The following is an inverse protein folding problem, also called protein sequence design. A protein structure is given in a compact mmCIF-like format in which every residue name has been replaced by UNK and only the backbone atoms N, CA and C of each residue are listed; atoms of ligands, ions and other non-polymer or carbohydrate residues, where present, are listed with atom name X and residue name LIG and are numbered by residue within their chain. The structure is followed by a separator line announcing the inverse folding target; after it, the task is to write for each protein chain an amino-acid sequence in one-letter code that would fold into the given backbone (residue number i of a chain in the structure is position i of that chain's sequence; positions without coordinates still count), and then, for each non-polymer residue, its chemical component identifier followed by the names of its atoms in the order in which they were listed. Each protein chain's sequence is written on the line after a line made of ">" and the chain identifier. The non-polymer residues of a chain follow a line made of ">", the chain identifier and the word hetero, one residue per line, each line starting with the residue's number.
data_IF_267193278937
#
_entry.id   IF_267193278937
#
_cell.length_a   1.000
_cell.length_b   1.000
_cell.length_c   1.000
_cell.angle_alpha   90.00
_cell.angle_beta   90.00
_cell.angle_gamma   90.00
#
_symmetry.space_group_name_H-M   'P 1'
#
loop_
_entity.id
_entity.type
_entity.pdbx_description
1 polymer ?
#
# COMPACT_ATOMS: atom_id res chain seq x y z
N UNK A 1 -6.47 24.84 -6.80
CA UNK A 1 -4.54 25.49 -7.34
C UNK A 1 -4.77 24.95 -8.43
N UNK A 2 -5.14 23.96 -9.07
CA UNK A 2 -5.02 22.53 -10.18
C UNK A 2 -6.14 23.68 -10.94
N UNK A 3 -7.20 24.28 -11.25
CA UNK A 3 -7.92 24.73 -11.83
C UNK A 3 -8.10 25.85 -11.77
N UNK A 4 -7.31 26.62 -11.24
CA UNK A 4 -6.80 28.37 -11.18
C UNK A 4 -6.26 28.97 -12.49
N UNK A 5 -6.77 29.38 -13.18
CA UNK A 5 -6.20 30.13 -14.50
C UNK A 5 -5.22 31.31 -14.10
N UNK A 6 -5.09 32.34 -12.62
CA UNK A 6 -4.69 32.97 -12.88
C UNK A 6 -3.34 32.46 -11.45
N UNK A 7 -3.62 31.31 -10.90
CA UNK A 7 -2.64 30.71 -10.08
C UNK A 7 -2.36 29.87 -9.36
N UNK A 8 -2.66 28.90 -10.66
CA UNK A 8 -2.58 27.88 -10.71
C UNK A 8 -2.26 27.68 -12.16
N UNK A 9 -2.99 25.68 -12.46
CA UNK A 9 -2.80 25.27 -13.73
C UNK A 9 -4.12 25.13 -14.59
N UNK A 10 -4.57 26.00 -14.49
CA UNK A 10 -6.69 26.08 -15.00
C UNK A 10 -6.42 26.75 -16.61
N UNK A 11 -5.28 26.19 -17.01
CA UNK A 11 -5.06 26.76 -18.24
C UNK A 11 -4.67 25.48 -18.86
N UNK A 12 -4.53 24.28 -18.73
CA UNK A 12 -3.87 23.30 -18.84
C UNK A 12 -4.46 21.99 -18.38
N UNK A 13 -5.27 22.01 -16.69
CA UNK A 13 -5.99 21.29 -16.27
C UNK A 13 -7.27 21.88 -15.81
N UNK A 14 -8.13 21.07 -16.29
CA UNK A 14 -9.63 21.62 -16.43
C UNK A 14 -10.70 20.65 -15.06
N UNK A 15 -11.93 21.12 -14.59
CA UNK A 15 -12.39 20.37 -13.34
C UNK A 15 -12.60 18.90 -14.02
N UNK A 16 -13.07 18.73 -15.34
CA UNK A 16 -13.20 17.01 -15.91
C UNK A 16 -12.00 15.97 -15.88
N UNK A 17 -10.70 16.79 -15.93
CA UNK A 17 -9.19 16.43 -15.78
C UNK A 17 -9.23 15.98 -14.53
N UNK A 18 -9.53 15.77 -13.04
CA UNK A 18 -9.59 15.71 -12.09
C UNK A 18 -10.15 14.23 -11.32
N UNK A 19 -9.88 13.60 -10.91
CA UNK A 19 -10.54 12.59 -9.58
C UNK A 19 -10.98 13.25 -8.86
N UNK A 20 -11.96 13.53 -9.08
CA UNK A 20 -13.07 14.50 -8.11
C UNK A 20 -13.42 13.44 -6.62
N UNK A 21 -13.73 12.36 -6.87
CA UNK A 21 -13.88 11.46 -5.47
C UNK A 21 -12.92 10.28 -5.06
N UNK A 22 -11.71 10.64 -5.39
CA UNK A 22 -10.28 10.54 -5.21
C UNK A 22 -9.77 11.17 -4.13
N UNK A 23 -10.13 12.36 -4.49
CA UNK A 23 -9.90 13.72 -3.79
C UNK A 23 -10.79 13.77 -2.72
N UNK A 24 -12.04 13.58 -2.49
CA UNK A 24 -12.77 14.13 -1.93
C UNK A 24 -12.58 12.76 -0.69
N UNK A 25 -12.28 11.60 -1.10
CA UNK A 25 -11.78 10.26 0.11
C UNK A 25 -10.66 10.64 1.30
N UNK A 26 -9.49 11.33 0.23
CA UNK A 26 -8.50 11.69 0.94
C UNK A 26 -8.51 12.81 1.86
N UNK A 27 -9.47 13.61 1.32
CA UNK A 27 -10.00 14.81 1.82
C UNK A 27 -10.26 14.97 3.36
N UNK A 28 -11.40 13.77 3.37
CA UNK A 28 -12.09 13.11 4.49
C UNK A 28 -11.35 12.47 5.56
N UNK A 29 -10.44 11.48 4.89
CA UNK A 29 -9.64 10.52 5.78
C UNK A 29 -8.32 11.94 6.45
N UNK A 30 -8.24 13.05 5.68
CA UNK A 30 -7.16 14.01 6.44
C UNK A 30 -7.97 14.74 7.34
N UNK A 31 -9.25 15.23 7.48
CA UNK A 31 -9.86 15.91 8.62
C UNK A 31 -10.11 14.36 9.80
N UNK A 32 -10.02 13.53 9.76
CA UNK A 32 -10.35 12.40 10.71
C UNK A 32 -8.93 12.96 12.19
N UNK A 33 -9.87 13.06 12.86
CA UNK A 33 -9.03 13.50 14.33
C UNK A 33 -8.48 12.45 14.67
N UNK A 34 -7.26 12.57 14.85
CA UNK A 34 -6.33 11.78 15.93
C UNK A 34 -5.27 12.42 17.05
N UNK A 35 -4.96 11.74 18.18
CA UNK A 35 -4.13 12.47 19.07
C UNK A 35 -3.12 13.20 18.40
N UNK A 36 -3.13 14.59 19.42
CA UNK A 36 -1.76 15.44 19.34
C UNK A 36 -1.04 15.30 19.82
N UNK A 37 -0.41 14.20 20.64
CA UNK A 37 0.36 13.42 21.35
C UNK A 37 1.00 14.60 23.14
N UNK A 38 -0.26 15.87 23.27
CA UNK A 38 -0.70 16.57 24.59
C UNK A 38 -1.85 16.25 24.99
N UNK A 39 -2.40 14.83 25.17
CA UNK A 39 -3.81 15.23 25.66
C UNK A 39 -5.40 15.16 24.94
N UNK A 40 -4.72 16.54 23.70
CA UNK A 40 -5.72 16.97 22.65
C UNK A 40 -6.08 16.02 21.38
N UNK A 41 -6.76 16.28 21.19
CA UNK A 41 -6.55 16.02 19.21
C UNK A 41 -6.60 17.12 18.15
N UNK A 42 -6.60 16.38 16.93
CA UNK A 42 -5.99 17.06 16.13
C UNK A 42 -6.29 16.70 14.67
N UNK A 43 -7.23 17.45 13.03
CA UNK A 43 -6.66 16.98 12.14
C UNK A 43 -5.99 15.95 11.87
N UNK A 44 -6.29 14.32 11.06
CA UNK A 44 -4.93 13.85 10.71
C UNK A 44 -3.60 14.54 9.67
N UNK A 45 -4.06 15.20 9.30
CA UNK A 45 -3.37 15.96 8.21
C UNK A 45 -3.92 17.52 7.79
N UNK A 46 -2.70 18.61 7.57
CA UNK A 46 -2.90 20.27 7.92
C UNK A 46 -1.87 20.57 6.88
N UNK A 47 -2.35 21.38 6.10
CA UNK A 47 -1.30 22.21 5.56
C UNK A 47 -1.32 23.63 5.67
N UNK A 48 -0.57 24.88 6.22
CA UNK A 48 -0.66 25.89 6.17
C UNK A 48 0.75 26.37 4.94
N UNK A 49 0.13 26.92 4.21
CA UNK A 49 1.26 27.39 2.94
C UNK A 49 1.05 28.81 2.47
N UNK A 50 2.29 29.30 2.50
CA UNK A 50 2.33 30.46 1.66
C UNK A 50 3.03 30.51 0.58
N UNK A 51 2.66 30.61 -0.71
CA UNK A 51 3.44 30.51 -2.01
C UNK A 51 3.66 31.89 -2.46
N UNK A 52 5.13 32.00 -2.34
CA UNK A 52 5.40 33.49 -2.93
C UNK A 52 6.24 33.95 -4.07
N UNK A 53 6.39 32.57 -4.69
CA UNK A 53 7.55 32.95 -5.69
C UNK A 53 6.71 32.32 -7.10
N UNK A 54 6.85 32.52 -7.75
CA UNK A 54 6.19 31.29 -9.34
C UNK A 54 7.36 30.42 -9.72
N UNK A 55 6.65 28.94 -9.19
CA UNK A 55 7.32 27.80 -8.69
C UNK A 55 6.50 26.67 -9.98
N UNK A 56 7.44 25.94 -10.27
CA UNK A 56 6.29 24.45 -11.13
C UNK A 56 5.42 23.73 -10.33
N UNK A 57 4.65 23.98 -11.07
CA UNK A 57 3.17 23.55 -10.25
C UNK A 57 2.93 22.31 -10.10
N UNK A 58 3.36 21.18 -10.94
CA UNK A 58 3.74 19.94 -10.59
C UNK A 58 4.85 19.89 -9.40
N UNK A 59 6.01 20.74 -8.97
CA UNK A 59 6.95 20.27 -7.70
C UNK A 59 5.46 20.74 -6.87
N UNK A 60 5.14 21.58 -6.78
CA UNK A 60 4.35 22.36 -5.44
C UNK A 60 3.00 21.06 -5.03
N UNK A 61 2.23 20.61 -6.53
CA UNK A 61 1.34 19.63 -6.38
C UNK A 61 2.37 18.63 -5.86
N UNK A 62 3.46 18.20 -5.91
CA UNK A 62 4.29 16.72 -5.36
C UNK A 62 4.71 17.03 -4.01
N UNK A 63 5.27 18.45 -3.88
CA UNK A 63 5.08 18.73 -2.18
C UNK A 63 3.93 18.96 -1.41
N UNK A 64 2.71 19.22 -1.89
CA UNK A 64 1.27 19.13 -1.05
C UNK A 64 0.77 17.66 -0.94
N UNK A 65 1.33 17.03 -2.41
CA UNK A 65 0.93 15.47 -1.92
C UNK A 65 2.12 14.92 -0.79
N UNK A 66 3.20 15.00 -0.16
CA UNK A 66 4.14 14.45 0.51
C UNK A 66 3.22 14.75 1.91
N UNK A 67 2.51 15.86 2.16
CA UNK A 67 1.81 16.47 3.57
C UNK A 67 0.97 15.36 3.83
N UNK A 68 -0.15 14.89 3.10
CA UNK A 68 -0.82 13.38 3.54
C UNK A 68 -0.41 12.18 2.71
N UNK A 69 0.64 12.28 2.93
CA UNK A 69 1.91 10.73 2.53
C UNK A 69 0.87 10.20 1.11
N UNK A 70 1.04 11.05 0.24
CA UNK A 70 -0.18 10.44 -1.18
C UNK A 70 1.21 10.84 -2.24
N UNK A 71 0.72 10.56 -3.73
CA UNK A 71 1.27 10.62 -4.80
C UNK A 71 0.17 10.84 -5.74
N UNK A 72 0.68 11.61 -6.51
CA UNK A 72 -0.16 12.38 -8.01
C UNK A 72 0.27 11.74 -8.98
N UNK A 73 -0.60 10.89 -10.17
CA UNK A 73 -0.51 10.45 -11.81
C UNK A 73 -1.55 10.35 -12.30
N UNK A 74 -1.24 10.65 -13.62
CA UNK A 74 -2.24 10.48 -14.55
C UNK A 74 -2.76 9.06 -15.29
N UNK A 75 -4.02 9.13 -14.74
CA UNK A 75 -4.09 7.88 -15.15
C UNK A 75 -5.72 7.88 -16.14
N UNK A 76 -6.07 7.15 -16.95
CA UNK A 76 -7.45 7.63 -17.49
C UNK A 76 -7.74 8.98 -18.11
N UNK A 77 -6.65 9.93 -18.68
CA UNK A 77 -6.55 10.90 -18.88
C UNK A 77 -7.37 11.66 -17.47
N UNK A 78 -7.14 11.24 -16.84
CA UNK A 78 -7.70 12.02 -15.27
C UNK A 78 -6.33 12.49 -14.20
N UNK A 79 -6.10 13.75 -13.71
CA UNK A 79 -5.21 13.50 -12.05
C UNK A 79 -5.80 12.61 -11.73
N UNK A 80 -5.00 11.47 -11.13
CA UNK A 80 -5.70 10.79 -10.20
C UNK A 80 -4.62 10.78 -8.59
N UNK A 81 -4.80 10.78 -7.46
CA UNK A 81 -4.29 11.16 -6.19
C UNK A 81 -4.58 9.49 -5.30
N UNK A 82 -3.48 9.14 -4.75
CA UNK A 82 -3.61 7.75 -3.90
C UNK A 82 -3.23 8.48 -2.27
N UNK A 83 -3.39 7.92 -1.49
CA UNK A 83 -2.64 8.11 -0.51
C UNK A 83 -2.28 6.75 0.39
N UNK A 84 -0.69 7.00 1.05
CA UNK A 84 -0.06 5.35 1.35
C UNK A 84 -0.83 5.53 3.38
N UNK A 85 -1.96 4.47 3.41
CA UNK A 85 -2.84 3.79 3.61
C UNK A 85 -2.96 2.24 3.99
N UNK A 86 -3.54 2.02 5.12
CA UNK A 86 -3.44 0.56 5.52
C UNK A 86 -4.64 -0.28 4.56
N UNK A 87 -4.31 -0.94 3.66
CA UNK A 87 -5.60 -1.29 2.99
C UNK A 87 -5.42 -2.50 2.80
N UNK A 88 -6.71 -3.50 2.37
CA UNK A 88 -6.37 -5.45 2.00
C UNK A 88 -5.67 -5.48 0.71
N UNK A 89 -4.75 -6.32 0.53
CA UNK A 89 -4.30 -6.59 -0.83
C UNK A 89 -5.43 -7.11 -1.81
N UNK A 90 -4.98 -6.59 -2.93
CA UNK A 90 -6.02 -6.78 -3.89
C UNK A 90 -6.27 -7.70 -4.73
N UNK A 91 -4.74 -8.41 -5.32
CA UNK A 91 -4.22 -9.10 -5.70
C UNK A 91 -3.01 -10.16 -4.86
N UNK A 92 -2.98 -11.51 -5.23
CA UNK A 92 -1.57 -12.01 -5.18
C UNK A 92 -1.25 -12.51 -6.35
N UNK A 93 0.15 -12.70 -6.53
CA UNK A 93 1.18 -12.67 -7.39
C UNK A 93 1.97 -13.88 -6.99
N UNK A 94 1.88 -15.15 -7.57
CA UNK A 94 2.63 -16.30 -7.60
C UNK A 94 3.43 -16.27 -9.10
N UNK A 95 4.20 -17.77 -9.38
CA UNK A 95 4.91 -18.41 -10.21
C UNK A 95 4.19 -18.33 -11.23
N UNK A 96 2.23 -18.43 -11.18
CA UNK A 96 1.76 -19.09 -12.47
C UNK A 96 1.21 -17.60 -13.25
N UNK A 97 1.18 -16.53 -12.40
CA UNK A 97 0.81 -15.75 -13.45
C UNK A 97 1.40 -14.09 -13.58
N UNK A 98 2.64 -14.96 -12.83
CA UNK A 98 3.91 -13.76 -13.23
C UNK A 98 4.66 -14.77 -15.06
N UNK A 99 5.05 -13.61 -15.65
CA UNK A 99 6.09 -14.19 -16.94
C UNK A 99 7.47 -14.45 -16.42
N UNK A 100 7.60 -15.57 -16.99
CA UNK A 100 8.82 -16.87 -16.90
C UNK A 100 8.62 -16.85 -15.23
N UNK A 101 7.66 -16.96 -14.81
CA UNK A 101 8.10 -17.10 -13.02
C UNK A 101 9.11 -16.60 -12.13
N UNK A 102 9.94 -15.39 -12.48
CA UNK A 102 10.68 -14.91 -12.12
C UNK A 102 10.27 -13.71 -11.33
N UNK A 103 10.60 -13.19 -10.03
CA UNK A 103 10.67 -12.48 -9.12
C UNK A 103 12.37 -11.63 -8.79
N UNK A 104 12.83 -10.57 -9.10
CA UNK A 104 13.98 -10.11 -8.41
C UNK A 104 13.87 -9.18 -7.71
N UNK A 105 14.88 -9.06 -6.93
CA UNK A 105 14.56 -8.55 -5.60
C UNK A 105 15.66 -7.82 -5.35
N UNK A 106 15.76 -6.28 -4.92
CA UNK A 106 16.64 -5.37 -4.67
C UNK A 106 16.52 -4.77 -2.71
N UNK A 107 17.66 -4.77 -2.52
CA UNK A 107 17.19 -4.49 -0.99
C UNK A 107 18.39 -3.44 -0.86
N UNK A 108 18.11 -2.41 0.28
CA UNK A 108 18.50 -0.99 0.49
C UNK A 108 19.18 -1.66 1.68
N UNK A 109 20.17 -0.86 1.56
CA UNK A 109 21.75 -1.50 2.61
C UNK A 109 21.40 -1.05 3.70
N UNK A 110 22.44 -1.37 4.43
CA UNK A 110 22.21 -1.29 6.05
C UNK A 110 22.37 0.58 6.55
N UNK A 111 23.03 1.08 5.77
CA UNK A 111 23.50 2.40 5.63
C UNK A 111 22.41 3.33 5.28
N UNK A 112 21.29 2.95 4.57
CA UNK A 112 20.15 3.96 4.30
C UNK A 112 18.94 3.54 5.21
N UNK A 113 19.41 2.58 6.13
CA UNK A 113 18.37 2.33 7.38
C UNK A 113 18.55 3.59 8.45
N UNK A 114 17.73 4.56 8.19
CA UNK A 114 17.51 5.94 9.56
C UNK A 114 16.88 5.25 10.44
N UNK A 115 17.51 5.30 11.33
CA UNK A 115 16.67 5.36 12.83
C UNK A 115 16.60 6.55 13.81
N UNK A 116 17.16 7.58 13.61
CA UNK A 116 16.64 9.18 14.10
C UNK A 116 16.16 9.81 13.06
N UNK A 117 15.46 10.16 13.19
CA UNK A 117 15.21 11.29 12.17
C UNK A 117 14.98 13.10 12.46
N UNK A 118 15.58 13.86 12.10
CA UNK A 118 15.43 14.79 12.56
C UNK A 118 13.97 15.60 11.31
N UNK A 119 13.43 16.23 12.04
CA UNK A 119 12.03 16.33 11.29
C UNK A 119 12.00 18.20 11.52
N UNK A 120 12.37 18.90 10.54
CA UNK A 120 11.97 20.08 10.42
C UNK A 120 10.65 20.48 9.87
N UNK A 121 10.08 21.70 10.62
CA UNK A 121 8.52 22.08 10.73
C UNK A 121 8.38 23.68 11.29
N UNK A 122 7.19 24.33 10.67
CA UNK A 122 7.27 25.84 11.41
C UNK A 122 6.43 25.71 12.23
N UNK A 123 6.88 26.03 13.47
CA UNK A 123 6.24 26.44 14.82
C UNK A 123 5.65 28.07 15.21
N UNK A 124 4.64 27.88 15.22
CA UNK A 124 3.57 28.88 15.38
C UNK A 124 3.60 29.90 16.76
N UNK A 125 4.49 29.14 17.54
CA UNK A 125 4.47 30.11 18.73
C UNK A 125 6.23 30.76 18.62
N UNK A 126 6.94 30.48 17.87
CA UNK A 126 7.82 31.20 17.31
C UNK A 126 8.16 31.72 15.96
N UNK A 127 7.19 32.62 15.81
CA UNK A 127 6.62 33.27 14.37
C UNK A 127 6.91 32.64 13.32
N UNK A 128 6.39 31.20 12.95
CA UNK A 128 6.57 30.14 12.31
C UNK A 128 8.14 29.72 11.58
N UNK A 129 9.01 30.37 12.31
CA UNK A 129 10.44 29.86 12.43
C UNK A 129 10.34 28.58 12.16
N UNK A 130 11.41 27.79 11.35
CA UNK A 130 12.01 26.31 11.23
C UNK A 130 12.45 26.00 12.23
N UNK A 131 12.11 25.08 13.04
CA UNK A 131 12.42 24.49 13.92
C UNK A 131 12.49 22.78 13.85
N UNK A 132 13.94 22.48 14.13
CA UNK A 132 14.33 20.76 14.28
C UNK A 132 13.22 20.27 15.21
N UNK A 133 13.00 19.19 15.02
CA UNK A 133 12.41 18.10 15.59
C UNK A 133 13.08 16.69 15.52
N UNK A 134 13.09 16.32 16.83
CA UNK A 134 14.32 14.52 16.93
C UNK A 134 13.02 13.97 16.99
N UNK A 135 13.01 12.73 16.08
CA UNK A 135 12.35 10.83 16.05
C UNK A 135 13.31 10.30 16.21
N UNK A 136 13.10 9.67 17.31
CA UNK A 136 13.77 7.91 17.26
C UNK A 136 13.28 6.91 17.29
N UNK A 137 14.09 5.71 16.72
CA UNK A 137 13.14 4.20 17.51
C UNK A 137 14.32 3.90 17.86
N UNK A 138 14.03 4.16 19.88
CA UNK A 138 14.95 3.63 20.14
C UNK A 138 15.17 1.90 20.00
N UNK A 139 14.18 0.83 20.24
CA UNK A 139 13.88 -0.51 19.91
C UNK A 139 15.34 -0.78 18.75
N UNK A 140 14.85 0.12 17.81
CA UNK A 140 15.82 -0.57 16.72
C UNK A 140 17.36 0.06 17.07
N UNK A 141 17.38 0.98 17.49
CA UNK A 141 18.86 1.78 17.85
C UNK A 141 19.49 0.41 19.33
N UNK A 142 18.94 0.14 20.34
CA UNK A 142 19.38 -1.21 20.81
C UNK A 142 19.55 -1.97 20.28
N UNK A 143 18.69 -2.73 19.34
CA UNK A 143 18.67 -4.01 18.64
C UNK A 143 19.84 -4.03 17.29
N UNK A 144 20.28 -2.75 17.08
CA UNK A 144 21.29 -2.49 15.98
C UNK A 144 22.89 -1.74 16.57
N UNK A 145 22.79 -1.16 17.77
CA UNK A 145 23.80 -0.94 18.50
C UNK A 145 24.75 0.69 17.96
N UNK A 146 24.37 1.13 16.59
CA UNK A 146 24.23 2.92 15.95
C UNK A 146 22.60 3.58 15.81
N UNK A 147 23.35 4.48 15.42
CA UNK A 147 22.51 5.34 15.40
C UNK A 147 22.28 5.54 13.70
N UNK A 148 22.07 6.17 12.80
CA UNK A 148 21.72 6.50 11.18
C UNK A 148 20.92 7.63 11.60
N UNK A 149 20.98 8.61 11.05
CA UNK A 149 20.60 10.07 11.35
C UNK A 149 20.04 9.86 9.92
N UNK A 150 18.71 10.81 9.66
CA UNK A 150 18.08 11.50 8.57
C UNK A 150 17.58 12.43 9.02
N UNK A 151 17.14 13.00 7.70
CA UNK A 151 16.96 14.70 7.64
C UNK A 151 15.57 14.46 6.58
N UNK A 152 14.41 15.32 7.37
CA UNK A 152 13.48 15.50 6.73
C UNK A 152 12.72 16.82 6.71
N UNK A 153 11.97 17.34 5.95
CA UNK A 153 11.09 18.71 6.09
C UNK A 153 9.85 18.17 6.18
N UNK A 154 8.97 19.08 7.12
CA UNK A 154 7.23 18.76 6.65
C UNK A 154 6.76 19.95 6.47
N UNK A 155 6.77 19.32 4.78
CA UNK A 155 6.04 20.61 4.14
C UNK A 155 4.92 21.34 4.71
N UNK A 156 4.91 22.40 5.17
CA UNK A 156 3.55 23.77 5.53
C UNK A 156 3.00 22.38 6.91
N UNK A 157 3.55 21.74 7.53
CA UNK A 157 3.03 21.36 9.09
C UNK A 157 3.38 22.48 9.86
N UNK A 158 2.39 23.22 10.26
CA UNK A 158 2.45 24.00 11.77
C UNK A 158 1.86 23.31 13.08
N UNK A 159 1.62 21.82 12.92
CA UNK A 159 1.43 21.33 14.28
C UNK A 159 2.77 20.19 15.04
N UNK A 160 3.44 20.38 15.67
CA UNK A 160 4.11 19.47 16.22
C UNK A 160 4.01 17.43 16.34
N UNK A 161 2.47 17.13 16.94
CA UNK A 161 1.85 16.36 17.08
C UNK A 161 1.58 15.99 15.61
N UNK A 162 1.70 16.57 14.29
CA UNK A 162 1.81 16.47 12.60
C UNK A 162 3.14 16.19 12.73
N UNK A 163 3.89 16.72 12.63
CA UNK A 163 5.51 16.62 12.24
C UNK A 163 6.24 14.72 13.48
N UNK A 164 5.77 14.78 14.51
CA UNK A 164 6.30 13.66 15.07
C UNK A 164 5.61 12.17 14.18
N UNK A 165 4.17 12.82 14.03
CA UNK A 165 3.95 11.54 13.18
C UNK A 165 4.13 10.92 11.99
N UNK A 166 4.79 12.41 11.27
CA UNK A 166 5.59 12.26 9.66
C UNK A 166 6.79 11.96 10.25
N UNK A 167 7.69 12.46 11.37
CA UNK A 167 8.79 11.38 11.49
C UNK A 167 8.57 9.88 12.05
N UNK A 168 7.48 9.70 12.73
CA UNK A 168 7.38 8.08 12.50
C UNK A 168 7.12 7.46 11.47
N UNK A 169 6.28 8.15 10.82
CA UNK A 169 6.19 7.36 9.27
C UNK A 169 7.31 7.51 8.40
N UNK A 170 8.12 8.10 8.60
CA UNK A 170 9.65 8.00 7.84
C UNK A 170 10.48 7.23 8.21
N UNK A 171 10.67 6.65 9.30
CA UNK A 171 11.49 5.88 10.68
C UNK A 171 10.64 4.59 9.95
N UNK A 172 9.25 4.51 10.31
CA UNK A 172 9.03 3.05 9.95
C UNK A 172 9.24 2.47 8.65
N UNK A 173 8.96 3.18 7.59
CA UNK A 173 9.50 3.25 6.25
C UNK A 173 10.94 2.30 5.80
N UNK A 174 11.68 3.67 6.56
CA UNK A 174 12.53 3.08 6.30
C UNK A 174 13.58 2.01 7.05
N UNK A 175 12.76 1.04 7.97
CA UNK A 175 13.56 0.21 8.63
C UNK A 175 12.84 -1.14 8.62
N UNK A 176 11.26 -0.95 8.12
CA UNK A 176 10.29 -2.06 7.95
C UNK A 176 10.41 -2.24 5.93
N UNK A 177 10.19 -1.19 5.37
CA UNK A 177 10.23 -1.19 3.51
C UNK A 177 11.81 -1.56 3.19
N UNK A 178 12.52 -2.49 3.35
CA UNK A 178 13.84 -3.05 2.74
C UNK A 178 14.14 -3.35 1.81
N UNK A 179 13.14 -3.66 1.18
CA UNK A 179 12.91 -4.75 -0.16
C UNK A 179 12.29 -3.99 -1.04
N UNK A 180 12.18 -4.01 -2.49
CA UNK A 180 11.50 -3.94 -3.94
C UNK A 180 12.00 -5.47 -4.85
N UNK A 181 10.59 -6.11 -4.91
CA UNK A 181 9.91 -7.18 -5.74
C UNK A 181 9.65 -6.20 -7.02
N UNK A 182 10.72 -6.72 -7.79
CA UNK A 182 10.16 -6.44 -9.34
C UNK A 182 9.64 -7.57 -9.86
N UNK A 183 8.62 -7.66 -11.03
CA UNK A 183 7.98 -9.00 -12.09
C UNK A 183 7.71 -8.24 -12.83
N UNK A 184 7.37 -8.85 -14.20
CA UNK A 184 6.77 -8.81 -15.40
C UNK A 184 5.17 -9.55 -15.18
N UNK A 185 4.23 -9.16 -15.94
CA UNK A 185 3.55 -9.72 -15.61
C UNK A 185 2.44 -9.62 -16.84
N UNK A 186 1.29 -10.23 -17.48
CA UNK A 186 0.27 -10.31 -18.42
C UNK A 186 -0.71 -9.84 -18.72
N UNK A 187 -1.55 -9.06 -19.38
CA UNK A 187 -2.67 -7.94 -19.09
C UNK A 187 -3.66 -8.20 -18.44
N UNK A 188 -3.38 -9.65 -17.71
CA UNK A 188 -4.30 -9.95 -16.19
C UNK A 188 -4.19 -8.79 -14.81
N UNK A 189 -2.77 -8.23 -15.04
CA UNK A 189 -2.95 -7.15 -13.86
C UNK A 189 -3.04 -5.87 -14.45
N UNK A 190 -3.76 -5.99 -15.72
CA UNK A 190 -4.33 -3.95 -16.15
C UNK A 190 -5.32 -3.39 -15.49
N UNK A 191 -5.91 -3.87 -14.26
CA UNK A 191 -7.01 -3.32 -13.21
C UNK A 191 -6.04 -2.76 -12.37
N UNK A 192 -4.74 -2.84 -11.92
CA UNK A 192 -4.16 -2.51 -10.88
C UNK A 192 -3.60 -0.78 -11.00
N UNK A 193 -3.59 -0.48 -10.11
CA UNK A 193 -3.35 0.60 -10.09
C UNK A 193 -2.14 1.21 -9.33
N UNK A 194 -1.14 2.44 -9.28
CA UNK A 194 0.03 2.88 -8.80
C UNK A 194 -0.49 2.80 -7.07
N UNK A 195 -0.12 1.92 -6.09
CA UNK A 195 -0.52 2.55 -4.83
C UNK A 195 -1.49 1.42 -4.34
N UNK A 196 -1.72 0.58 -5.26
CA UNK A 196 -2.54 -0.45 -4.54
C UNK A 196 -1.76 -1.79 -3.81
N UNK A 197 -2.18 -2.16 -2.75
CA UNK A 197 -1.84 -3.45 -2.24
C UNK A 197 -1.75 -4.59 -2.46
N UNK A 198 -0.55 -5.22 -2.55
CA UNK A 198 -0.62 -6.85 -3.82
C UNK A 198 0.06 -7.53 -2.65
N UNK A 199 -0.32 -8.89 -2.47
CA UNK A 199 0.31 -9.88 -2.48
C UNK A 199 1.85 -10.89 -3.35
N UNK A 200 2.95 -10.65 -2.93
CA UNK A 200 3.75 -11.49 -3.33
C UNK A 200 4.42 -12.80 -2.71
N UNK A 201 3.62 -14.17 -3.54
CA UNK A 201 3.81 -15.37 -3.21
C UNK A 201 5.37 -16.28 -3.98
N UNK A 202 6.82 -16.01 -3.60
CA UNK A 202 7.68 -16.67 -4.38
C UNK A 202 7.47 -18.06 -3.24
N UNK A 203 7.51 -19.33 -4.31
CA UNK A 203 7.77 -20.56 -3.76
C UNK A 203 9.49 -20.40 -3.41
N UNK A 204 10.14 -19.93 -4.01
CA UNK A 204 11.28 -20.62 -4.42
C UNK A 204 12.38 -19.84 -3.15
N UNK A 205 11.56 -18.60 -2.43
CA UNK A 205 12.13 -18.00 -1.55
C UNK A 205 11.33 -18.81 -0.15
N UNK A 206 10.23 -18.94 0.00
CA UNK A 206 9.42 -19.95 0.69
C UNK A 206 9.20 -21.30 1.03
N UNK A 207 9.65 -21.69 -0.05
CA UNK A 207 10.20 -23.32 0.28
C UNK A 207 8.23 -23.46 -0.09
N UNK A 208 7.51 -23.06 -0.07
CA UNK A 208 5.98 -23.63 -0.12
C UNK A 208 4.97 -22.55 -1.17
N UNK A 209 4.34 -23.42 -2.01
CA UNK A 209 3.55 -23.32 -3.09
C UNK A 209 2.07 -23.02 -2.76
N UNK A 210 1.36 -22.30 -2.13
CA UNK A 210 0.27 -22.25 -2.23
C UNK A 210 -0.45 -21.17 -3.28
N UNK A 211 -0.06 -21.25 -4.57
CA UNK A 211 -0.76 -20.48 -5.27
C UNK A 211 -0.09 -21.40 -7.03
N UNK A 212 -1.36 -21.47 -8.21
CA UNK A 212 -0.79 -22.26 -9.13
C UNK A 212 -2.63 -22.05 -10.01
N UNK A 213 -2.66 -23.00 -10.72
CA UNK A 213 -3.66 -22.57 -11.71
C UNK A 213 -4.50 -24.30 -11.04
N UNK A 214 -5.69 -24.02 -11.74
CA UNK A 214 -6.83 -25.08 -11.69
C UNK A 214 -6.47 -26.25 -12.79
N UNK A 215 -5.95 -27.37 -12.19
CA UNK A 215 -5.94 -28.36 -13.20
C UNK A 215 -7.27 -28.90 -14.19
N UNK A 216 -6.69 -28.91 -15.01
CA UNK A 216 -7.73 -29.69 -16.34
C UNK A 216 -7.98 -31.30 -16.19
N UNK A 217 -7.20 -31.73 -15.28
CA UNK A 217 -7.51 -33.52 -15.23
C UNK A 217 -7.79 -33.47 -13.45
N UNK A 218 -8.81 -34.31 -13.71
CA UNK A 218 -9.69 -34.50 -12.59
C UNK A 218 -11.22 -33.81 -12.25
N UNK A 219 -12.28 -34.75 -11.29
CA UNK A 219 -13.57 -34.14 -11.59
C UNK A 219 -13.49 -32.72 -10.71
N UNK A 220 -14.43 -31.74 -11.76
CA UNK A 220 -14.47 -30.84 -11.00
C UNK A 220 -16.20 -30.92 -10.72
N UNK A 221 -16.38 -30.32 -9.71
CA UNK A 221 -17.62 -29.94 -9.19
C UNK A 221 -17.70 -28.72 -8.12
N UNK A 222 -19.25 -28.21 -7.75
CA UNK A 222 -18.89 -26.71 -7.03
C UNK A 222 -18.62 -26.98 -5.85
N UNK A 223 -18.09 -27.99 -5.26
CA UNK A 223 -17.42 -28.42 -3.48
C UNK A 223 -15.87 -28.47 -4.04
N UNK A 224 -15.51 -29.26 -5.28
CA UNK A 224 -14.19 -30.14 -5.32
C UNK A 224 -13.01 -29.08 -6.51
N UNK A 225 -12.00 -28.94 -6.48
CA UNK A 225 -11.20 -27.67 -7.18
C UNK A 225 -9.73 -28.60 -7.17
N UNK A 226 -9.70 -29.24 -8.58
CA UNK A 226 -8.65 -29.90 -8.93
C UNK A 226 -7.33 -29.04 -8.58
N UNK A 227 -5.92 -28.91 -8.00
CA UNK A 227 -5.03 -28.35 -8.28
C UNK A 227 -4.08 -28.65 -9.40
N UNK A 228 -3.29 -27.81 -9.87
CA UNK A 228 -2.49 -28.40 -10.44
C UNK A 228 -0.73 -28.57 -9.70
N UNK A 229 -1.01 -28.61 -8.83
CA UNK A 229 0.01 -29.24 -7.92
C UNK A 229 -0.42 -29.66 -6.41
N UNK A 230 0.73 -30.42 -5.43
CA UNK A 230 -0.45 -30.37 -4.15
C UNK A 230 -0.02 -29.73 -3.47
N UNK A 231 -0.38 -29.30 -1.93
CA UNK A 231 -0.21 -28.09 -1.64
C UNK A 231 0.05 -29.07 0.17
N UNK A 232 0.84 -28.54 1.02
CA UNK A 232 0.79 -29.46 2.13
C UNK A 232 0.02 -28.36 3.34
N UNK A 233 -1.09 -28.61 4.03
CA UNK A 233 -1.53 -27.79 4.63
C UNK A 233 -1.33 -28.04 6.15
N UNK A 234 -1.68 -27.41 7.32
CA UNK A 234 -1.17 -27.51 8.63
C UNK A 234 -2.80 -27.69 9.30
N UNK A 235 -2.68 -28.59 10.31
CA UNK A 235 -3.82 -28.95 10.91
C UNK A 235 -4.34 -27.76 11.74
N UNK A 236 -5.68 -27.61 12.49
CA UNK A 236 -5.91 -26.31 12.79
C UNK A 236 -5.53 -25.01 11.76
N UNK A 237 -5.23 -24.79 11.05
CA UNK A 237 -5.05 -23.50 10.64
C UNK A 237 -6.58 -23.85 9.48
N UNK A 238 -7.01 -22.27 9.33
CA UNK A 238 -8.20 -21.79 8.55
C UNK A 238 -7.48 -21.05 7.02
N UNK A 239 -7.93 -21.98 6.09
CA UNK A 239 -7.16 -21.69 4.67
C UNK A 239 -8.52 -21.03 4.04
N UNK A 240 -7.93 -19.59 2.83
CA UNK A 240 -9.22 -19.41 2.08
C UNK A 240 -8.21 -19.84 0.45
N UNK A 241 -9.67 -20.03 -0.43
CA UNK A 241 -8.80 -20.17 -1.55
C UNK A 241 -9.76 -19.16 -2.27
N UNK A 242 -8.78 -18.61 -3.07
CA UNK A 242 -8.76 -17.31 -4.06
C UNK A 242 -8.86 -17.97 -5.38
N UNK A 243 -10.35 -17.81 -5.65
CA UNK A 243 -9.84 -18.18 -7.51
C UNK A 243 -10.38 -17.07 -8.36
N UNK A 244 -9.66 -16.53 -9.18
CA UNK A 244 -9.93 -16.22 -10.92
C UNK A 244 -10.45 -16.49 -11.63
N UNK A 245 -12.31 -16.37 -11.99
CA UNK A 245 -12.96 -16.94 -12.77
C UNK A 245 -12.24 -15.97 -14.33
N UNK A 246 -12.14 -16.07 -15.20
CA UNK A 246 -12.01 -15.56 -16.61
C UNK A 246 -13.36 -15.53 -17.12
N UNK A 247 -14.27 -14.63 -17.06
CA UNK A 247 -15.58 -14.35 -17.51
C UNK A 247 -15.70 -13.27 -18.82
N UNK A 248 -16.30 -13.11 -19.54
CA UNK A 248 -16.74 -12.33 -20.81
C UNK A 248 -16.48 -10.75 -20.46
N UNK A 249 -16.83 -10.99 -19.10
CA UNK A 249 -17.50 -9.48 -18.99
C UNK A 249 -16.92 -9.19 -17.67
N UNK A 250 -16.33 -9.73 -16.63
CA UNK A 250 -15.86 -9.21 -15.78
C UNK A 250 -14.92 -10.01 -14.77
N UNK A 251 -13.61 -9.68 -14.45
CA UNK A 251 -12.70 -10.91 -13.32
C UNK A 251 -13.42 -10.44 -12.09
N UNK A 252 -14.02 -11.68 -11.53
CA UNK A 252 -14.36 -12.10 -10.66
C UNK A 252 -13.01 -12.63 -9.55
N UNK A 253 -12.95 -12.45 -8.71
CA UNK A 253 -12.56 -12.80 -7.39
C UNK A 253 -13.21 -13.24 -6.05
N UNK A 254 -13.32 -14.63 -5.91
CA UNK A 254 -14.01 -14.89 -4.70
C UNK A 254 -13.52 -15.61 -4.02
N UNK A 255 -13.21 -15.40 -2.93
CA UNK A 255 -12.23 -15.87 -1.76
C UNK A 255 -13.59 -17.10 -1.12
N UNK A 256 -13.06 -18.36 -0.86
CA UNK A 256 -13.54 -19.28 -0.19
C UNK A 256 -12.91 -20.66 0.25
N UNK A 257 -13.80 -20.04 1.39
CA UNK A 257 -12.87 -21.13 2.77
C UNK A 257 -12.99 -22.61 2.68
N UNK A 258 -11.55 -23.45 2.49
CA UNK A 258 -11.05 -24.43 2.57
C UNK A 258 -11.62 -25.32 3.62
N UNK A 259 -12.01 -26.32 3.29
CA UNK A 259 -12.28 -27.49 4.32
C UNK A 259 -11.44 -27.88 5.38
N UNK A 260 -10.60 -27.35 6.05
CA UNK A 260 -9.12 -27.88 6.85
C UNK A 260 -9.10 -29.25 7.58
N UNK A 261 -10.47 -29.90 7.70
CA UNK A 261 -10.83 -30.61 8.56
C UNK A 261 -11.14 -31.75 7.87
N UNK A 262 -11.05 -31.82 6.82
CA UNK A 262 -10.68 -33.33 6.23
C UNK A 262 -9.27 -33.63 5.91
N UNK A 263 -8.71 -33.11 6.20
CA UNK A 263 -6.75 -33.25 6.16
C UNK A 263 -6.36 -33.55 7.45
N UNK A 264 -5.36 -34.75 7.61
CA UNK A 264 -4.44 -34.58 8.44
C UNK A 264 -3.19 -33.75 8.18
N UNK A 265 -2.38 -33.60 9.94
CA UNK A 265 -1.58 -32.84 9.29
C UNK A 265 -0.16 -32.98 8.37
N UNK A 266 -0.06 -32.69 7.86
CA UNK A 266 1.46 -33.11 6.71
C UNK A 266 0.80 -33.91 5.77
N UNK A 267 -0.47 -33.68 5.10
CA UNK A 267 -0.86 -34.71 4.12
C UNK A 267 -0.84 -33.33 2.81
N UNK A 268 -0.49 -34.38 1.56
CA UNK A 268 -0.09 -33.87 0.47
C UNK A 268 -1.48 -33.50 -0.52
N UNK A 269 -2.17 -32.31 -0.07
CA UNK A 269 -4.02 -32.46 -1.02
C UNK A 269 -3.26 -31.76 -2.79
N UNK A 270 -3.99 -32.79 -3.60
CA UNK A 270 -4.23 -32.37 -4.75
C UNK A 270 -5.50 -32.27 -5.13
N UNK A 271 -6.25 -31.81 -4.63
CA UNK A 271 -7.94 -31.30 -4.60
C UNK A 271 -8.31 -30.43 -3.43
N UNK A 272 -8.70 -29.18 -3.83
CA UNK A 272 -9.13 -28.49 -2.38
C UNK A 272 -10.83 -28.72 -2.40
N UNK A 273 -11.06 -29.08 -1.09
CA UNK A 273 -12.84 -28.86 -1.27
C UNK A 273 -13.13 -27.48 0.17
N UNK A 274 -14.13 -27.23 -0.88
CA UNK A 274 -14.75 -26.21 -0.48
C UNK A 274 -16.18 -26.38 0.37
N UNK A 275 -16.16 -25.59 1.53
CA UNK A 275 -17.10 -25.98 2.23
C UNK A 275 -18.53 -25.29 1.76
N UNK A 276 -19.53 -25.91 1.91
CA UNK A 276 -20.70 -25.77 1.02
C UNK A 276 -21.68 -24.46 1.91
N UNK A 277 -20.83 -24.14 3.30
CA UNK A 277 -22.41 -23.43 4.21
C UNK A 277 -21.43 -22.01 3.74
N UNK A 278 -20.44 -21.85 3.47
CA UNK A 278 -19.49 -20.46 3.22
C UNK A 278 -19.39 -20.19 1.76
N UNK A 279 -20.76 -20.08 1.06
CA UNK A 279 -20.67 -19.27 -0.18
C UNK A 279 -21.37 -17.72 0.31
N UNK A 280 -20.61 -16.69 0.50
CA UNK A 280 -21.08 -15.37 0.47
C UNK A 280 -20.50 -14.65 -1.04
N UNK A 281 -21.69 -15.13 -1.86
CA UNK A 281 -21.46 -14.25 -2.66
C UNK A 281 -21.57 -12.47 -2.42
N UNK A 282 -20.43 -11.63 -2.03
CA UNK A 282 -20.70 -10.35 -1.93
C UNK A 282 -20.63 -10.36 -3.78
N UNK A 283 -22.03 -9.53 -4.13
CA UNK A 283 -22.37 -8.52 -5.06
C UNK A 283 -22.01 -7.83 -5.33
N UNK A 284 -21.08 -7.09 -5.87
CA UNK A 284 -20.50 -6.04 -6.43
C UNK A 284 -21.23 -5.12 -7.15
#
# INVERSE_FOLDING_TARGET
>A
MLTNNRYGAGEYVKEFDIDKFALYKIARYCDDLVADGKGGVEPRFRSNIYITKATDVYKVLKDMATVFRGMLYWMDGQLTTVIDEKKLPIYTFNKSNVIDGQFEYEYTGSKTRTNQMVVTWNNPNNEYKQEPLFVEDRQNIVKTGKIVKGTAVAFGCTSEGQAIRYGRWKLWTAINQTEICGFSTAINAAFLTPGDIINVQDSDRHATRYGGRVSNTGSRSQTVVPLDSSVTLLSGSTYKLSIVFIQPAAFALEDMTVNSVAFSAGDLVTEAFIDSNNTTREEA
#
